data_IF_465957576071
#
_entry.id   IF_465957576071
#
_cell.length_a   1.000
_cell.length_b   1.000
_cell.length_c   1.000
_cell.angle_alpha   90.00
_cell.angle_beta   90.00
_cell.angle_gamma   90.00
#
_symmetry.space_group_name_H-M   'P 1'
#
loop_
_entity.id
_entity.type
_entity.pdbx_description
1 polymer ?
#
# COMPACT_ATOMS: atom_id res chain seq x y z
N UNK A 1 2.03 -54.07 -13.59
CA UNK A 1 1.83 -52.29 -14.14
C UNK A 1 0.88 -51.78 -13.89
N UNK A 2 -0.44 -52.38 -13.33
CA UNK A 2 -1.89 -51.88 -12.96
C UNK A 2 -1.84 -50.66 -11.71
N UNK A 3 -1.04 -50.79 -10.81
CA UNK A 3 -0.67 -50.87 -9.40
C UNK A 3 0.18 -49.51 -9.52
N UNK A 4 1.17 -49.57 -10.37
CA UNK A 4 2.01 -48.31 -10.78
C UNK A 4 1.24 -47.27 -11.28
N UNK A 5 0.47 -47.07 -12.05
CA UNK A 5 -0.81 -46.54 -12.29
C UNK A 5 -1.89 -45.91 -11.46
N UNK A 6 -2.31 -46.89 -10.59
CA UNK A 6 -2.74 -46.77 -9.28
C UNK A 6 -2.07 -45.37 -8.30
N UNK A 7 -0.59 -45.71 -8.05
CA UNK A 7 -0.04 -45.16 -7.46
C UNK A 7 0.35 -43.52 -8.10
N UNK A 8 0.67 -43.38 -9.44
CA UNK A 8 0.70 -42.25 -9.96
C UNK A 8 -0.61 -41.49 -10.11
N UNK A 9 -1.70 -42.21 -10.24
CA UNK A 9 -2.97 -41.20 -10.02
C UNK A 9 -3.15 -40.65 -8.51
N UNK A 10 -2.58 -41.76 -7.50
CA UNK A 10 -3.06 -40.58 -6.45
C UNK A 10 -1.98 -39.51 -5.95
N UNK A 11 -0.78 -40.11 -6.64
CA UNK A 11 0.10 -38.59 -6.82
C UNK A 11 -0.02 -37.49 -7.31
N UNK A 12 -1.05 -37.69 -8.19
CA UNK A 12 -1.84 -36.68 -9.21
C UNK A 12 -2.71 -36.22 -8.64
N UNK A 13 -3.56 -36.63 -8.02
CA UNK A 13 -4.88 -35.87 -7.38
C UNK A 13 -4.39 -35.27 -6.12
N UNK A 14 -3.24 -35.47 -5.74
CA UNK A 14 -2.65 -34.68 -4.64
C UNK A 14 -1.93 -33.61 -4.70
N UNK A 15 -1.71 -33.14 -6.21
CA UNK A 15 -1.23 -32.27 -6.53
C UNK A 15 -2.39 -31.11 -7.03
N UNK A 16 -3.50 -31.28 -6.85
CA UNK A 16 -4.53 -30.19 -7.15
C UNK A 16 -5.21 -29.43 -6.67
N UNK A 17 -5.02 -28.47 -5.71
CA UNK A 17 -6.35 -27.83 -5.10
C UNK A 17 -6.00 -27.03 -4.32
N UNK A 18 -4.39 -26.32 -3.94
CA UNK A 18 -4.19 -25.89 -2.86
C UNK A 18 -3.28 -24.36 -2.99
N UNK A 19 -2.73 -23.98 -3.89
CA UNK A 19 -1.38 -23.29 -4.44
C UNK A 19 -1.66 -22.57 -5.72
N UNK A 20 -3.40 -22.02 -6.29
CA UNK A 20 -3.33 -21.32 -7.10
C UNK A 20 -3.77 -20.07 -5.98
N UNK A 21 -3.05 -19.62 -5.21
CA UNK A 21 -3.07 -18.40 -4.38
C UNK A 21 -2.61 -17.63 -5.42
N UNK A 22 -3.67 -16.67 -5.69
CA UNK A 22 -3.01 -15.32 -6.88
C UNK A 22 -2.50 -14.48 -5.88
N UNK A 23 -0.62 -14.65 -6.06
CA UNK A 23 0.28 -13.93 -5.38
C UNK A 23 -0.11 -12.27 -5.60
N UNK A 24 -0.82 -12.03 -6.63
CA UNK A 24 -0.72 -10.88 -6.16
C UNK A 24 -2.33 -10.31 -5.65
N UNK A 25 -3.53 -11.37 -5.54
CA UNK A 25 -4.12 -10.83 -3.99
C UNK A 25 -3.82 -11.06 -2.97
N UNK A 26 -2.67 -11.76 -2.30
CA UNK A 26 -2.04 -11.62 -1.11
C UNK A 26 -1.16 -10.22 -1.35
N UNK A 27 -0.80 -10.04 -2.10
CA UNK A 27 0.15 -8.60 -1.86
C UNK A 27 -0.60 -7.31 -1.77
N UNK A 28 -1.85 -7.46 -1.96
CA UNK A 28 -2.76 -6.17 -2.16
C UNK A 28 -3.34 -5.88 -0.76
N UNK A 29 -2.85 -6.76 0.63
CA UNK A 29 -3.67 -6.33 1.97
C UNK A 29 -2.33 -5.74 2.51
N UNK A 30 -1.10 -6.00 2.51
CA UNK A 30 0.03 -5.09 2.45
C UNK A 30 0.48 -3.76 1.87
N UNK A 31 0.06 -3.88 0.55
CA UNK A 31 0.18 -2.68 -0.13
C UNK A 31 -1.19 -1.48 0.46
N UNK A 32 -2.33 -2.32 0.89
CA UNK A 32 -3.60 -1.24 0.73
C UNK A 32 -3.03 -0.63 2.75
N UNK A 33 -2.36 -1.71 3.49
CA UNK A 33 -1.72 -1.26 4.51
C UNK A 33 -1.00 0.11 4.55
N UNK A 34 -0.09 -0.03 3.73
CA UNK A 34 1.19 0.30 3.75
C UNK A 34 0.82 1.88 2.47
N UNK A 35 -0.04 2.02 2.16
CA UNK A 35 -1.15 3.20 1.54
C UNK A 35 -1.59 3.82 2.77
N UNK A 36 -2.49 3.38 3.53
CA UNK A 36 -2.86 4.08 5.27
C UNK A 36 -1.79 4.61 5.53
N UNK A 37 -0.55 4.07 5.95
CA UNK A 37 0.78 4.20 6.55
C UNK A 37 1.45 5.80 5.75
N UNK A 38 0.74 5.49 4.70
CA UNK A 38 1.61 7.18 4.01
C UNK A 38 0.83 8.32 4.17
N UNK A 39 -1.15 8.16 4.46
CA UNK A 39 -1.42 8.72 4.75
C UNK A 39 -1.55 9.62 5.81
N UNK A 40 -0.88 8.44 6.74
CA UNK A 40 -1.06 8.90 8.53
C UNK A 40 0.24 9.53 8.62
N UNK A 41 1.36 8.94 7.65
CA UNK A 41 3.08 9.72 7.56
C UNK A 41 2.54 11.08 6.81
N UNK A 42 2.09 11.38 6.30
CA UNK A 42 1.88 13.22 5.52
C UNK A 42 0.94 13.64 6.62
N UNK A 43 -0.28 13.23 7.43
CA UNK A 43 -1.14 13.73 8.53
C UNK A 43 0.01 14.49 9.56
N UNK A 44 1.13 13.67 10.01
CA UNK A 44 2.49 13.79 11.05
C UNK A 44 3.39 14.80 9.86
N UNK A 45 3.39 14.36 8.98
CA UNK A 45 4.25 15.60 8.46
C UNK A 45 3.81 17.25 8.49
N UNK A 46 2.34 17.15 8.26
CA UNK A 46 1.93 17.99 8.46
C UNK A 46 2.00 19.11 9.33
N UNK A 47 1.36 18.04 10.66
CA UNK A 47 1.64 18.62 11.99
C UNK A 47 2.91 19.13 12.38
N UNK A 48 3.69 18.24 12.31
CA UNK A 48 4.89 19.25 12.81
C UNK A 48 5.57 20.29 11.57
N UNK A 49 5.29 20.52 10.48
CA UNK A 49 5.57 21.57 9.76
C UNK A 49 4.41 22.58 10.63
N UNK A 50 2.93 22.12 10.51
CA UNK A 50 2.13 23.63 11.69
C UNK A 50 2.82 23.89 13.27
N UNK A 51 3.25 22.84 13.54
CA UNK A 51 3.94 23.70 14.82
C UNK A 51 5.54 23.84 14.48
N UNK A 52 5.72 23.68 13.72
CA UNK A 52 7.55 24.51 13.32
C UNK A 52 7.32 25.82 12.91
N UNK A 53 6.28 25.89 12.30
CA UNK A 53 5.17 27.22 11.48
C UNK A 53 4.94 28.62 12.32
N UNK A 54 4.39 27.47 13.35
CA UNK A 54 3.65 28.59 14.90
C UNK A 54 4.53 28.88 15.55
N UNK A 55 5.96 28.12 16.05
CA UNK A 55 6.90 28.20 17.17
C UNK A 55 7.94 29.35 16.66
N UNK A 56 8.45 29.24 14.98
CA UNK A 56 9.70 30.34 15.01
C UNK A 56 8.62 30.91 13.95
N UNK A 57 8.76 32.08 14.40
CA UNK A 57 8.33 33.40 13.08
C UNK A 57 9.14 34.03 12.71
N UNK A 58 9.22 32.77 11.74
CA UNK A 58 11.05 33.36 10.10
C UNK A 58 9.84 33.26 8.65
N UNK A 59 10.38 34.39 8.18
CA UNK A 59 9.21 34.97 7.13
C UNK A 59 9.59 33.65 5.37
N UNK A 60 10.13 33.06 6.08
CA UNK A 60 10.23 31.41 5.42
C UNK A 60 9.51 30.12 5.54
N UNK A 61 8.72 30.49 6.63
CA UNK A 61 7.85 29.43 7.30
C UNK A 61 7.11 29.33 6.61
N UNK A 62 6.55 30.39 5.30
CA UNK A 62 5.10 30.25 4.59
C UNK A 62 5.28 29.41 3.59
N UNK A 63 6.40 29.77 3.23
CA UNK A 63 6.61 28.87 2.22
C UNK A 63 6.96 27.47 1.91
N UNK A 64 7.80 26.89 3.44
CA UNK A 64 7.54 25.91 3.82
C UNK A 64 6.33 25.19 3.72
N UNK A 65 5.35 26.25 4.52
CA UNK A 65 4.13 25.88 5.13
C UNK A 65 3.35 25.35 3.75
N UNK A 66 3.13 25.84 2.98
CA UNK A 66 2.88 26.06 1.57
C UNK A 66 3.19 24.24 0.74
N UNK A 67 4.60 24.25 0.41
CA UNK A 67 5.43 22.88 0.00
C UNK A 67 4.93 21.54 0.78
N UNK A 68 4.66 22.22 1.96
CA UNK A 68 3.90 20.85 2.92
C UNK A 68 2.53 20.31 2.73
N UNK A 69 2.06 21.82 2.39
CA UNK A 69 0.11 21.26 1.79
C UNK A 69 0.05 20.43 0.33
N UNK A 70 0.90 21.19 -0.32
CA UNK A 70 1.44 20.49 -1.32
C UNK A 70 1.71 19.27 -1.66
N UNK A 71 2.46 18.88 -0.95
CA UNK A 71 2.82 17.75 -0.62
C UNK A 71 1.68 16.47 -0.22
N UNK A 72 1.17 17.04 0.93
CA UNK A 72 -0.16 16.43 1.44
C UNK A 72 -0.94 16.32 0.42
N UNK A 73 -1.68 17.74 -0.50
CA UNK A 73 -2.58 16.79 -1.67
C UNK A 73 -2.27 15.80 -2.28
N UNK A 74 -1.21 15.92 -2.64
CA UNK A 74 0.03 15.38 -3.54
C UNK A 74 -0.50 13.65 -3.15
N UNK A 75 -0.16 13.50 -1.78
CA UNK A 75 -0.48 11.72 -1.59
C UNK A 75 -1.57 11.75 -1.36
N UNK A 76 -2.49 12.81 -0.32
CA UNK A 76 -4.25 11.96 -0.99
C UNK A 76 -4.65 11.68 -2.11
N UNK A 77 -4.28 12.73 -3.19
CA UNK A 77 -4.89 12.24 -4.92
C UNK A 77 -3.86 11.00 -5.03
N UNK A 78 -2.66 10.90 -4.67
CA UNK A 78 -2.08 9.83 -5.27
C UNK A 78 -1.96 8.16 -4.78
N UNK A 79 -2.67 8.65 -3.63
CA UNK A 79 -3.26 7.56 -2.84
C UNK A 79 -4.50 6.67 -3.28
N UNK A 80 -5.30 7.64 -2.86
CA UNK A 80 -6.91 7.48 -3.38
C UNK A 80 -6.83 7.09 -4.94
N UNK A 81 -5.60 7.56 -5.71
CA UNK A 81 -5.58 6.57 -7.44
C UNK A 81 -4.81 5.33 -7.28
N UNK A 82 -3.46 5.54 -6.33
CA UNK A 82 -3.49 3.82 -5.99
C UNK A 82 -4.38 3.14 -5.60
N UNK A 83 -5.33 3.53 -4.68
CA UNK A 83 -6.03 2.56 -4.00
C UNK A 83 -7.71 2.11 -4.94
N UNK A 84 -7.88 3.32 -5.77
CA UNK A 84 -8.37 2.73 -7.22
C UNK A 84 -8.15 2.07 -8.39
N UNK A 85 -6.63 1.87 -8.37
CA UNK A 85 -5.89 1.02 -9.42
C UNK A 85 -5.93 -0.39 -8.48
N UNK A 86 -5.30 -0.49 -6.89
CA UNK A 86 -5.30 -1.91 -6.24
C UNK A 86 -7.05 -2.67 -6.66
N UNK A 87 -7.86 -1.79 -6.16
CA UNK A 87 -9.16 -1.93 -6.90
C UNK A 87 -9.41 -2.79 -8.14
N UNK A 88 -9.28 -1.83 -9.28
CA UNK A 88 -9.92 -2.58 -10.57
C UNK A 88 -8.54 -3.16 -11.09
N UNK A 89 -7.16 -3.32 -10.70
CA UNK A 89 -6.55 -5.01 -10.90
C UNK A 89 -6.74 -6.13 -9.88
#
# INVERSE_FOLDING_TARGET
MKEANMFLDKLNTQRVGVFSVDLLNILKIPLFFFLIGNILFALLLFLRVRILADTFSASENKIIQAIVLGYMFLVVVGSLLAVLFLILS
#
